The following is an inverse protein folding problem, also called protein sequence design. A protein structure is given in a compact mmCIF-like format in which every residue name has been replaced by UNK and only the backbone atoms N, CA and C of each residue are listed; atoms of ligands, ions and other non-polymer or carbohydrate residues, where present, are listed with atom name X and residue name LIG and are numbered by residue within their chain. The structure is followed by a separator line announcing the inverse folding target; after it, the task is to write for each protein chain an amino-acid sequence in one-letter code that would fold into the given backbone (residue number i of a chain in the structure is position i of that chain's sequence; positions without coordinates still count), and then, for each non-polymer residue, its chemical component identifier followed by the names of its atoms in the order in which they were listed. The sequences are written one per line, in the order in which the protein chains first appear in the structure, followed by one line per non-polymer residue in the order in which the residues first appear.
data_IF_132439149765
#
_entry.id   IF_132439149765
#
_cell.length_a   1.000
_cell.length_b   1.000
_cell.length_c   1.000
_cell.angle_alpha   90.00
_cell.angle_beta   90.00
_cell.angle_gamma   90.00
#
_symmetry.space_group_name_H-M   'P 1'
#
loop_
_entity.id
_entity.type
_entity.pdbx_description
1 polymer ?
#
# COMPACT_ATOMS: atom_id res chain seq x y z
N UNK A 1 -7.73 -0.06 -9.99
CA UNK A 1 -7.10 -1.35 -9.88
C UNK A 1 -8.13 -2.43 -9.70
N UNK A 2 -7.90 -3.82 -9.86
CA UNK A 2 -8.76 -4.76 -9.75
C UNK A 2 -8.43 -5.77 -8.67
N UNK A 3 -9.03 -5.75 -7.97
CA UNK A 3 -8.73 -6.83 -6.57
C UNK A 3 -8.44 -8.39 -7.42
N UNK A 4 -9.18 -8.84 -8.33
CA UNK A 4 -9.50 -10.10 -8.62
C UNK A 4 -8.93 -10.15 -9.94
N UNK A 5 -7.64 -10.26 -10.12
CA UNK A 5 -6.99 -10.40 -11.55
C UNK A 5 -7.19 -11.36 -12.29
N UNK A 6 -7.89 -12.84 -11.94
CA UNK A 6 -8.22 -13.55 -12.71
C UNK A 6 -9.66 -14.36 -12.61
N UNK A 7 -10.20 -12.93 -12.32
CA UNK A 7 -11.68 -13.12 -12.55
C UNK A 7 -12.06 -12.58 -13.98
N UNK A 8 -13.18 -13.13 -14.81
CA UNK A 8 -13.07 -12.79 -16.00
C UNK A 8 -14.24 -11.48 -15.54
N UNK A 9 -13.90 -10.58 -17.22
CA UNK A 9 -14.53 -9.47 -16.82
C UNK A 9 -16.34 -9.34 -17.45
N UNK A 10 -16.70 -8.17 -17.03
CA UNK A 10 -18.24 -8.27 -17.43
C UNK A 10 -18.30 -7.71 -18.81
N UNK A 11 -16.92 -7.09 -19.41
CA UNK A 11 -17.43 -6.72 -20.79
C UNK A 11 -16.31 -7.12 -22.14
N UNK A 12 -15.37 -7.25 -21.54
CA UNK A 12 -13.98 -7.76 -22.30
C UNK A 12 -13.80 -9.23 -22.60
N UNK A 13 -14.52 -10.35 -21.27
CA UNK A 13 -14.55 -11.53 -20.90
C UNK A 13 -13.48 -12.40 -20.95
N UNK A 14 -12.42 -11.77 -20.88
CA UNK A 14 -11.35 -12.46 -20.20
C UNK A 14 -10.70 -11.72 -19.05
N UNK A 15 -9.93 -12.28 -18.24
CA UNK A 15 -8.81 -12.29 -16.80
C UNK A 15 -8.57 -10.81 -16.88
N UNK A 16 -8.59 -10.13 -15.98
CA UNK A 16 -7.82 -8.98 -16.15
C UNK A 16 -6.29 -9.00 -16.36
N UNK A 17 -5.69 -9.60 -15.97
CA UNK A 17 -4.46 -10.36 -15.93
C UNK A 17 -3.65 -10.77 -17.53
N UNK A 18 -4.74 -11.07 -17.97
CA UNK A 18 -4.48 -10.60 -19.92
C UNK A 18 -5.10 -9.72 -20.65
N UNK A 19 -5.19 -8.95 -19.69
CA UNK A 19 -5.75 -7.72 -20.62
C UNK A 19 -4.75 -7.14 -21.29
N UNK A 20 -5.11 -6.18 -22.18
CA UNK A 20 -3.69 -5.34 -22.56
C UNK A 20 -4.58 -4.26 -22.36
N UNK A 21 -3.98 -2.59 -22.01
CA UNK A 21 -4.12 -1.34 -22.15
C UNK A 21 -5.48 -1.06 -22.40
N UNK A 22 -5.45 -1.26 -23.38
CA UNK A 22 -6.96 -0.88 -24.63
C UNK A 22 -8.12 -1.70 -23.89
N UNK A 23 -7.91 -3.18 -23.77
CA UNK A 23 -9.20 -4.04 -22.95
C UNK A 23 -9.12 -3.27 -21.31
N UNK A 24 -8.49 -3.07 -20.73
CA UNK A 24 -8.99 -2.60 -19.48
C UNK A 24 -8.98 -1.47 -19.44
N UNK A 25 -8.98 -0.47 -20.63
CA UNK A 25 -9.67 1.06 -20.83
C UNK A 25 -11.28 0.53 -20.93
N UNK A 26 -11.46 -0.28 -21.86
CA UNK A 26 -13.17 -0.51 -22.74
C UNK A 26 -13.72 -1.28 -21.52
N UNK A 27 -13.11 -2.22 -21.17
CA UNK A 27 -14.09 -2.56 -19.17
C UNK A 27 -14.26 -1.64 -18.73
N UNK A 28 -13.54 -0.50 -18.75
CA UNK A 28 -13.36 0.68 -17.41
C UNK A 28 -14.79 1.24 -18.04
N UNK A 29 -14.64 1.72 -19.32
CA UNK A 29 -15.49 2.76 -20.14
C UNK A 29 -17.54 2.27 -20.16
N UNK A 30 -17.22 0.95 -20.09
CA UNK A 30 -18.60 0.47 -19.81
C UNK A 30 -18.97 0.39 -18.65
N UNK A 31 -18.08 0.41 -17.52
CA UNK A 31 -18.60 0.03 -16.18
C UNK A 31 -19.06 1.68 -15.36
N UNK A 32 -18.51 2.19 -16.38
CA UNK A 32 -18.89 3.92 -16.46
C UNK A 32 -19.92 4.40 -17.42
N UNK A 33 -20.79 3.55 -18.11
CA UNK A 33 -21.78 4.08 -19.17
C UNK A 33 -21.48 4.71 -20.04
N UNK A 34 -19.89 4.95 -20.84
CA UNK A 34 -19.74 5.55 -22.02
C UNK A 34 -19.75 4.94 -23.46
N UNK A 35 -21.02 3.91 -23.10
CA UNK A 35 -20.93 3.49 -24.74
C UNK A 35 -20.93 4.08 -25.86
N UNK A 36 -21.40 5.23 -25.88
CA UNK A 36 -21.90 5.72 -26.88
C UNK A 36 -20.38 6.89 -27.18
N UNK A 37 -19.74 7.12 -26.62
CA UNK A 37 -18.38 7.77 -26.86
C UNK A 37 -17.06 7.04 -26.76
N UNK A 38 -17.09 5.40 -26.68
CA UNK A 38 -16.06 4.66 -26.52
C UNK A 38 -15.11 5.39 -27.70
N UNK A 39 -15.41 4.87 -28.97
CA UNK A 39 -14.40 5.45 -30.23
C UNK A 39 -13.79 7.00 -29.94
N UNK A 40 -14.79 8.07 -29.50
CA UNK A 40 -13.98 9.18 -29.78
C UNK A 40 -13.31 9.37 -28.26
N UNK A 41 -13.02 8.72 -27.10
CA UNK A 41 -12.13 8.56 -25.31
C UNK A 41 -10.84 7.43 -26.72
N UNK A 42 -11.40 6.99 -27.43
CA UNK A 42 -9.98 5.61 -27.73
C UNK A 42 -9.54 6.23 -28.39
N UNK A 43 -9.66 7.41 -29.44
CA UNK A 43 -8.71 8.12 -30.41
C UNK A 43 -8.01 9.24 -29.78
N UNK A 44 -8.67 9.52 -28.75
CA UNK A 44 -7.75 10.65 -27.52
C UNK A 44 -6.71 10.03 -26.97
N UNK A 45 -6.79 8.71 -26.79
CA UNK A 45 -5.61 8.31 -25.51
C UNK A 45 -4.88 7.98 -25.98
N UNK A 46 -3.58 8.40 -25.82
CA UNK A 46 -2.48 8.35 -26.37
C UNK A 46 -1.94 6.50 -25.89
N UNK A 47 -2.05 6.28 -24.51
CA UNK A 47 -1.51 4.96 -24.11
C UNK A 47 -2.55 5.07 -23.11
N UNK A 48 -2.19 3.24 -22.55
CA UNK A 48 -3.00 3.29 -20.98
C UNK A 48 -1.96 1.78 -20.62
N UNK A 49 -1.10 1.94 -19.90
CA UNK A 49 -0.05 1.14 -19.44
C UNK A 49 -0.57 0.08 -18.42
N UNK A 50 -0.58 -0.93 -18.43
CA UNK A 50 -1.18 -2.36 -17.20
C UNK A 50 0.22 -2.66 -16.48
N UNK A 51 0.23 -2.35 -15.17
CA UNK A 51 1.25 -2.79 -14.13
C UNK A 51 0.70 -3.80 -13.70
N UNK A 52 1.55 -4.97 -13.30
CA UNK A 52 1.12 -6.20 -12.28
C UNK A 52 2.27 -6.20 -11.94
N UNK A 53 2.26 -6.13 -10.28
CA UNK A 53 2.33 -5.55 -9.36
C UNK A 53 2.35 -7.34 -8.02
N UNK A 54 3.31 -8.18 -8.28
CA UNK A 54 2.98 -9.51 -7.64
C UNK A 54 2.96 -9.51 -6.29
N UNK A 55 3.53 -8.27 -5.79
CA UNK A 55 3.72 -8.02 -4.27
C UNK A 55 2.94 -7.05 -3.66
N UNK A 56 1.94 -6.30 -4.45
CA UNK A 56 1.31 -5.28 -4.27
C UNK A 56 0.45 -5.01 -2.83
N UNK A 57 0.12 -5.93 -2.28
CA UNK A 57 -0.36 -6.28 -1.11
C UNK A 57 0.06 -7.05 -0.29
N UNK A 58 1.80 -7.42 -0.32
CA UNK A 58 2.66 -8.25 0.48
C UNK A 58 2.05 -7.69 2.01
N UNK A 59 2.49 -6.71 2.39
CA UNK A 59 2.75 -6.54 3.48
C UNK A 59 0.91 -6.90 4.46
N UNK A 60 0.34 -7.05 3.92
CA UNK A 60 -1.20 -7.39 4.07
C UNK A 60 -1.12 -9.41 4.66
N UNK A 61 -0.22 -9.87 3.71
CA UNK A 61 -0.59 -11.38 4.21
C UNK A 61 -0.48 -11.71 5.53
N UNK A 62 -1.14 -13.50 5.90
CA UNK A 62 -1.17 -13.37 7.40
C UNK A 62 0.19 -13.54 7.98
N UNK A 63 0.60 -12.92 9.24
CA UNK A 63 1.87 -12.73 9.80
C UNK A 63 1.90 -13.06 11.19
N UNK A 64 2.62 -13.67 12.15
CA UNK A 64 2.96 -14.16 12.96
C UNK A 64 3.79 -12.62 13.95
N UNK A 65 3.41 -12.32 15.38
CA UNK A 65 4.43 -11.11 15.58
C UNK A 65 6.19 -11.41 15.15
N UNK A 66 6.63 -12.32 15.21
CA UNK A 66 8.15 -13.06 14.89
C UNK A 66 8.45 -13.12 13.24
N UNK A 67 7.43 -12.56 12.68
CA UNK A 67 7.25 -12.63 11.10
C UNK A 67 8.56 -11.27 10.52
N UNK A 68 8.33 -10.32 11.00
CA UNK A 68 9.46 -8.99 10.95
C UNK A 68 10.61 -8.56 12.17
N UNK A 69 11.27 -8.21 11.47
CA UNK A 69 12.34 -7.91 12.24
C UNK A 69 12.09 -6.38 13.28
N UNK A 70 12.25 -6.23 13.97
CA UNK A 70 12.37 -4.93 14.75
C UNK A 70 13.42 -4.08 14.00
N UNK A 71 13.05 -2.40 13.41
CA UNK A 71 13.95 -1.64 13.27
C UNK A 71 15.46 -1.43 13.34
N UNK A 72 15.64 -1.59 14.89
CA UNK A 72 16.91 -2.07 14.88
C UNK A 72 17.01 -3.60 15.75
N UNK A 73 17.43 -4.59 15.60
CA UNK A 73 17.57 -5.48 15.79
C UNK A 73 18.31 -5.44 17.55
N UNK A 74 17.90 -6.41 18.62
CA UNK A 74 18.40 -6.79 19.79
C UNK A 74 19.98 -6.65 19.10
N UNK A 75 20.64 -6.16 20.39
CA UNK A 75 22.09 -6.33 19.99
C UNK A 75 22.97 -5.18 19.47
N UNK A 76 22.23 -5.07 18.23
CA UNK A 76 22.79 -4.24 17.19
C UNK A 76 23.30 -3.09 17.47
N UNK A 77 24.67 -2.32 16.73
CA UNK A 77 25.26 -1.53 17.10
C UNK A 77 25.70 -0.65 15.52
N UNK A 78 25.06 -0.92 14.61
CA UNK A 78 25.57 -0.10 13.41
C UNK A 78 24.93 -0.62 12.26
N UNK A 79 23.54 -2.02 12.67
CA UNK A 79 22.96 -1.62 11.70
C UNK A 79 21.04 -1.42 11.93
N UNK A 80 20.13 -1.43 10.98
CA UNK A 80 18.83 -0.88 11.12
C UNK A 80 18.32 -1.25 9.75
N UNK A 81 16.86 -1.85 10.04
CA UNK A 81 16.12 -1.98 8.66
C UNK A 81 15.36 -1.10 8.21
N UNK A 82 14.80 -0.37 7.47
CA UNK A 82 14.02 0.65 7.15
C UNK A 82 12.75 -0.32 5.45
N UNK A 83 11.56 -0.36 6.10
CA UNK A 83 10.68 -1.19 5.36
C UNK A 83 9.09 -1.25 5.53
N UNK A 84 8.16 -1.33 5.22
CA UNK A 84 7.01 -2.23 5.39
C UNK A 84 7.12 -3.47 5.94
N UNK A 85 8.05 -4.06 6.29
CA UNK A 85 8.00 -5.20 6.72
C UNK A 85 9.09 -5.54 8.26
N UNK A 86 9.43 -4.26 8.55
CA UNK A 86 9.71 -3.92 10.16
C UNK A 86 8.74 -4.30 10.79
N UNK A 87 8.53 -4.57 12.09
CA UNK A 87 7.95 -4.00 13.00
C UNK A 87 7.93 -2.87 13.76
N UNK A 88 6.98 -2.12 13.78
CA UNK A 88 6.33 -0.97 14.64
C UNK A 88 5.30 -0.89 15.64
N UNK A 89 5.02 -0.87 16.36
CA UNK A 89 3.85 -1.13 17.66
C UNK A 89 2.93 0.03 16.74
N UNK A 90 1.43 -0.40 17.03
CA UNK A 90 0.25 0.25 17.12
C UNK A 90 0.47 1.30 15.46
N UNK A 91 1.04 1.28 14.59
CA UNK A 91 1.04 2.26 13.58
C UNK A 91 0.73 1.20 12.40
N UNK A 92 0.55 1.58 11.22
CA UNK A 92 -0.46 0.51 9.60
C UNK A 92 0.58 0.46 8.73
N UNK A 93 1.65 -0.27 8.22
CA UNK A 93 1.93 -0.54 6.89
C UNK A 93 0.58 -0.23 5.78
N UNK A 94 1.45 -0.09 4.64
CA UNK A 94 0.74 1.00 3.63
C UNK A 94 0.79 2.30 3.42
N UNK A 95 0.94 2.87 4.70
CA UNK A 95 1.30 4.18 4.96
C UNK A 95 2.58 4.84 4.69
N UNK A 96 3.16 5.81 3.90
CA UNK A 96 4.45 6.27 3.91
C UNK A 96 4.78 6.67 5.46
N UNK A 97 3.96 7.38 5.99
CA UNK A 97 4.12 7.45 7.59
C UNK A 97 4.84 6.18 8.09
N UNK A 98 4.40 4.92 8.14
CA UNK A 98 5.17 3.78 8.86
C UNK A 98 6.58 3.85 8.24
N UNK A 99 7.24 3.98 6.88
CA UNK A 99 8.17 4.03 6.25
C UNK A 99 9.58 5.23 7.11
N UNK A 100 8.58 6.68 7.09
CA UNK A 100 8.92 7.64 7.56
C UNK A 100 9.42 7.23 8.91
N UNK A 101 8.77 6.82 10.28
CA UNK A 101 8.86 6.30 11.50
C UNK A 101 9.91 5.32 11.24
N UNK A 102 9.96 4.31 10.81
CA UNK A 102 10.75 3.10 10.59
C UNK A 102 12.13 3.92 10.34
N UNK A 103 12.67 4.77 9.56
CA UNK A 103 13.80 6.03 8.97
C UNK A 103 14.06 6.70 10.40
N UNK A 104 13.02 7.01 11.07
CA UNK A 104 13.48 8.35 12.49
C UNK A 104 13.73 7.24 13.31
N UNK A 105 13.40 5.94 13.86
CA UNK A 105 13.43 4.91 15.01
C UNK A 105 14.94 4.48 14.58
N UNK A 106 15.12 3.90 13.32
CA UNK A 106 16.12 3.67 13.22
C UNK A 106 18.09 4.85 12.91
N UNK A 107 17.64 5.84 12.87
CA UNK A 107 18.08 6.82 12.63
C UNK A 107 18.57 7.22 14.31
N UNK A 108 17.97 8.08 15.13
CA UNK A 108 17.56 8.28 16.66
C UNK A 108 18.11 7.28 17.70
N UNK A 109 18.20 6.10 17.41
CA UNK A 109 18.73 4.98 17.52
C UNK A 109 20.30 4.68 17.87
N UNK A 110 20.10 4.48 16.25
CA UNK A 110 21.64 4.13 16.08
C UNK A 110 22.77 5.88 16.23
N UNK A 111 22.46 6.65 15.51
CA UNK A 111 23.11 8.23 16.33
C UNK A 111 23.08 8.18 17.49
N UNK A 112 22.29 7.61 18.01
CA UNK A 112 22.31 7.95 19.59
C UNK A 112 21.45 9.66 19.97
N UNK A 113 20.87 9.69 19.39
CA UNK A 113 19.68 11.48 19.27
C UNK A 113 19.08 11.11 20.80
N UNK A 114 19.14 11.76 21.66
CA UNK A 114 18.49 11.95 22.85
C UNK A 114 17.73 13.26 23.18
N UNK A 115 17.94 14.31 22.43
CA UNK A 115 16.85 15.39 22.25
C UNK A 115 15.91 15.63 21.40
N UNK A 116 15.58 14.44 20.66
CA UNK A 116 14.61 14.18 19.78
C UNK A 116 13.82 12.92 20.02
N UNK A 117 12.32 13.02 20.00
CA UNK A 117 11.72 11.54 20.12
C UNK A 117 11.06 11.47 18.80
N UNK A 118 11.07 10.20 18.59
CA UNK A 118 9.87 9.53 17.19
C UNK A 118 8.40 10.08 18.36
N UNK A 119 7.77 11.20 17.25
CA UNK A 119 6.18 11.15 17.87
C UNK A 119 5.40 9.52 17.67
N UNK A 120 4.66 9.88 18.72
CA UNK A 120 3.92 8.32 18.84
C UNK A 120 2.95 8.06 17.86
N UNK A 121 2.35 7.06 17.90
CA UNK A 121 0.49 7.23 16.87
C UNK A 121 0.01 7.50 17.64
N UNK A 122 -1.03 8.61 16.92
CA UNK A 122 -1.98 9.30 17.71
C UNK A 122 -3.64 8.19 18.31
N UNK A 123 -3.40 8.35 19.65
CA UNK A 123 -4.10 7.33 20.41
C UNK A 123 -5.69 7.41 20.06
N UNK A 124 -5.81 7.70 19.15
CA UNK A 124 -7.59 7.81 18.78
C UNK A 124 -8.80 6.79 19.49
N UNK A 125 -7.95 5.31 19.52
CA UNK A 125 -8.62 4.05 19.75
C UNK A 125 -8.70 4.36 21.41
N UNK A 126 -8.32 5.49 22.34
CA UNK A 126 -7.90 5.77 23.87
C UNK A 126 -8.81 6.81 23.97
N UNK A 127 -9.40 7.44 22.88
CA UNK A 127 -10.07 8.77 23.54
C UNK A 127 -11.46 8.28 23.43
N UNK A 128 -12.31 8.99 24.46
CA UNK A 128 -13.60 8.71 24.77
C UNK A 128 -14.60 9.28 23.32
N UNK A 129 -14.12 10.39 23.57
CA UNK A 129 -15.07 11.61 22.08
C UNK A 129 -15.02 10.58 21.00
N UNK A 130 -13.89 10.18 20.37
CA UNK A 130 -13.89 9.38 19.14
C UNK A 130 -14.18 7.99 19.23
N UNK A 131 -14.18 7.05 20.35
CA UNK A 131 -14.64 6.01 20.46
C UNK A 131 -16.29 6.22 20.32
N UNK A 132 -16.88 7.44 21.16
CA UNK A 132 -18.35 7.57 20.86
C UNK A 132 -19.16 7.52 19.55
N UNK A 133 -18.12 8.66 19.02
CA UNK A 133 -18.60 9.07 17.66
C UNK A 133 -18.43 7.53 16.22
N UNK A 134 -17.12 6.36 16.79
CA UNK A 134 -16.90 5.40 15.87
C UNK A 134 -18.31 4.56 15.74
#
# INVERSE_FOLDING_TARGET
YGLYTDKIGDYVKKPMRECTGEELLIELLHHLHFEEQIDEIMDTVVNVIPCMMPYIDAQFQPRKMADRPQVVPQGSTNFAMISQFVEIPEDMVFTEEYSVRAARIAVYTLLNVKDKNVIPVTPYKKDPKVLLKA
#
